data_IF_319046956993
#
_entry.id   IF_319046956993
#
_cell.length_a   1.000
_cell.length_b   1.000
_cell.length_c   1.000
_cell.angle_alpha   90.00
_cell.angle_beta   90.00
_cell.angle_gamma   90.00
#
_symmetry.space_group_name_H-M   'P 1'
#
loop_
_entity.id
_entity.type
_entity.pdbx_description
1 polymer ?
#
# COMPACT_ATOMS: atom_id res chain seq x y z
N UNK A 1 -5.82 24.29 29.20
CA UNK A 1 -5.02 22.99 29.66
C UNK A 1 -6.12 21.98 29.17
N UNK A 2 -7.32 21.99 28.85
CA UNK A 2 -8.37 20.56 28.54
C UNK A 2 -8.02 20.39 26.90
N UNK A 3 -7.43 21.56 26.24
CA UNK A 3 -7.62 21.61 24.70
C UNK A 3 -5.97 20.68 24.29
N UNK A 4 -4.65 20.84 25.09
CA UNK A 4 -4.12 20.71 25.45
C UNK A 4 -3.95 18.71 25.62
N UNK A 5 -4.61 18.50 26.15
CA UNK A 5 -4.80 16.77 26.54
C UNK A 5 -5.65 16.22 25.88
N UNK A 6 -6.34 16.68 25.10
CA UNK A 6 -7.36 16.26 23.86
C UNK A 6 -6.26 15.92 22.55
N UNK A 7 -5.27 16.66 21.96
CA UNK A 7 -4.98 17.14 21.25
C UNK A 7 -3.63 15.56 21.09
N UNK A 8 -2.99 15.37 22.64
CA UNK A 8 -2.34 14.79 22.81
C UNK A 8 -2.72 13.19 22.88
N UNK A 9 -4.14 13.20 23.40
CA UNK A 9 -4.91 11.90 23.70
C UNK A 9 -5.00 11.53 22.09
N UNK A 10 -5.80 12.57 21.01
CA UNK A 10 -5.82 12.19 19.56
C UNK A 10 -4.52 11.70 18.60
N UNK A 11 -3.24 12.05 19.32
CA UNK A 11 -1.82 11.86 18.28
C UNK A 11 -1.59 10.46 19.26
N UNK A 12 -1.92 10.40 20.51
CA UNK A 12 -1.79 8.82 20.57
C UNK A 12 -2.68 7.56 20.78
N UNK A 13 -3.95 7.59 20.17
CA UNK A 13 -4.40 7.09 19.23
C UNK A 13 -4.30 6.78 17.68
N UNK A 14 -3.29 7.78 17.16
CA UNK A 14 -3.08 7.39 15.99
C UNK A 14 -1.58 7.22 15.40
N UNK A 15 -0.94 6.62 17.11
CA UNK A 15 0.45 6.23 16.96
C UNK A 15 0.52 4.94 15.99
N UNK A 16 0.99 5.09 14.57
CA UNK A 16 1.34 4.44 13.95
C UNK A 16 2.44 3.45 14.49
N UNK A 17 2.36 2.07 14.94
CA UNK A 17 3.37 1.43 15.32
C UNK A 17 4.31 0.95 14.10
N UNK A 18 5.16 1.71 13.75
CA UNK A 18 6.03 1.52 12.46
C UNK A 18 6.83 0.24 12.78
N UNK A 19 6.56 -0.57 12.41
CA UNK A 19 7.29 -2.04 12.32
C UNK A 19 8.35 -2.67 11.24
N UNK A 20 8.21 -1.79 10.26
CA UNK A 20 9.46 -1.71 9.41
C UNK A 20 10.29 -0.39 9.55
N UNK A 21 11.59 -0.36 9.71
CA UNK A 21 12.83 0.44 10.08
C UNK A 21 13.17 0.75 8.34
N UNK A 22 12.85 2.28 8.08
CA UNK A 22 14.17 2.57 7.17
C UNK A 22 13.99 2.41 5.57
N UNK A 23 12.83 2.99 5.18
CA UNK A 23 12.56 3.73 4.20
C UNK A 23 12.79 5.66 3.92
N UNK A 24 13.89 6.07 4.83
CA UNK A 24 13.83 7.23 4.17
C UNK A 24 14.33 7.68 2.92
N UNK A 25 13.17 7.79 2.13
CA UNK A 25 13.03 7.81 0.86
C UNK A 25 13.57 9.23 0.53
N UNK A 26 15.16 10.02 0.81
CA UNK A 26 15.15 11.06 0.13
C UNK A 26 14.52 10.91 -1.21
N UNK A 27 14.05 12.39 -1.42
CA UNK A 27 13.68 12.40 -2.69
C UNK A 27 14.44 12.33 -4.01
N UNK A 28 14.00 11.20 -4.79
CA UNK A 28 14.83 10.44 -5.58
C UNK A 28 15.75 9.32 -5.22
N UNK A 29 15.47 8.24 -4.18
CA UNK A 29 15.87 6.84 -4.37
C UNK A 29 14.90 6.23 -4.72
N UNK A 30 13.74 6.38 -5.89
CA UNK A 30 12.10 5.43 -5.56
C UNK A 30 12.54 5.10 -7.52
N UNK A 31 13.53 4.40 -8.11
CA UNK A 31 13.30 4.30 -9.35
C UNK A 31 13.07 2.97 -9.60
N UNK A 32 13.03 2.36 -8.20
CA UNK A 32 12.16 0.84 -8.47
C UNK A 32 11.13 0.98 -7.30
N UNK A 33 9.82 0.30 -7.09
CA UNK A 33 8.65 0.79 -6.79
C UNK A 33 8.59 0.28 -5.05
N UNK A 34 7.81 0.82 -4.67
CA UNK A 34 7.86 0.11 -3.16
C UNK A 34 7.62 -1.26 -2.93
N UNK A 35 7.71 -2.05 -1.83
CA UNK A 35 7.68 -3.78 -1.77
C UNK A 35 6.50 -4.13 -2.17
N UNK A 36 5.14 -2.98 -1.55
CA UNK A 36 4.44 -3.53 -2.16
C UNK A 36 4.10 -3.78 -3.77
N UNK A 37 4.70 -2.94 -4.78
CA UNK A 37 4.29 -2.96 -6.25
C UNK A 37 5.05 -4.07 -6.73
N UNK A 38 6.50 -4.49 -5.55
CA UNK A 38 7.11 -5.83 -5.91
C UNK A 38 6.02 -7.00 -5.63
N UNK A 39 5.35 -6.92 -4.71
CA UNK A 39 4.61 -7.69 -4.16
C UNK A 39 2.98 -8.20 -5.03
N UNK A 40 2.65 -6.78 -5.57
CA UNK A 40 2.19 -7.37 -6.87
C UNK A 40 2.65 -7.45 -7.71
N UNK A 41 3.74 -7.74 -8.80
CA UNK A 41 4.39 -8.37 -9.63
C UNK A 41 4.66 -9.79 -9.31
N UNK A 42 4.72 -10.24 -7.90
CA UNK A 42 5.11 -11.87 -7.83
C UNK A 42 3.34 -12.47 -7.77
N UNK A 43 2.46 -11.67 -7.21
CA UNK A 43 0.95 -11.87 -6.94
C UNK A 43 0.02 -11.94 -8.03
N UNK A 44 -0.19 -10.68 -8.49
CA UNK A 44 -1.17 -10.39 -9.59
C UNK A 44 -1.31 -11.43 -10.67
N UNK A 45 -0.54 -12.46 -11.12
CA UNK A 45 -0.70 -13.39 -11.87
C UNK A 45 -1.72 -14.58 -11.32
N UNK A 46 -1.94 -14.76 -9.64
CA UNK A 46 -2.43 -15.58 -9.02
C UNK A 46 -4.19 -14.80 -9.40
N UNK A 47 -4.75 -15.36 -9.86
CA UNK A 47 -6.04 -14.29 -10.58
C UNK A 47 -7.49 -15.09 -9.37
N UNK A 48 -6.87 -16.24 -9.15
CA UNK A 48 -8.23 -17.39 -8.31
C UNK A 48 -8.22 -16.51 -6.83
N UNK A 49 -7.56 -15.53 -6.44
CA UNK A 49 -7.76 -15.13 -4.89
C UNK A 49 -7.83 -13.41 -4.99
N UNK A 50 -8.24 -13.49 -3.86
CA UNK A 50 -8.76 -11.80 -3.83
C UNK A 50 -7.13 -11.11 -3.32
N UNK A 51 -6.96 -10.28 -3.46
CA UNK A 51 -5.76 -9.31 -3.33
C UNK A 51 -6.15 -7.89 -2.61
N UNK A 52 -6.21 -8.09 -1.16
CA UNK A 52 -6.85 -7.08 -0.36
C UNK A 52 -5.23 -6.29 0.19
N UNK A 53 -5.87 -4.81 -0.37
CA UNK A 53 -4.82 -3.93 -0.08
C UNK A 53 -5.22 -3.10 1.35
N UNK A 54 -4.41 -3.05 2.30
CA UNK A 54 -4.66 -2.55 3.32
C UNK A 54 -3.44 -1.53 3.51
N UNK A 55 -4.18 -0.15 3.06
CA UNK A 55 -3.82 1.24 2.80
C UNK A 55 -4.41 2.28 2.21
N UNK A 56 -3.21 3.65 2.15
CA UNK A 56 -4.26 4.59 1.75
C UNK A 56 -4.81 4.31 0.00
N UNK A 57 -5.68 4.86 -0.68
CA UNK A 57 -6.28 4.91 -1.81
C UNK A 57 -5.14 4.73 -3.31
N UNK A 58 -4.19 5.50 -2.67
CA UNK A 58 -2.85 6.07 -3.89
C UNK A 58 -2.26 4.64 -3.70
N UNK A 59 -1.70 3.41 -2.92
CA UNK A 59 -1.15 2.14 -3.09
C UNK A 59 -1.60 1.77 -4.49
N UNK A 60 -3.59 0.96 -4.33
CA UNK A 60 -3.82 0.27 -5.10
C UNK A 60 -4.07 0.95 -6.41
N UNK A 61 -4.06 2.09 -6.60
CA UNK A 61 -4.65 2.65 -7.69
C UNK A 61 -3.76 2.72 -8.45
N UNK A 62 -2.28 3.31 -7.97
CA UNK A 62 -1.07 3.28 -8.83
C UNK A 62 -0.11 2.19 -9.10
N UNK A 63 -0.96 1.30 -8.78
CA UNK A 63 -0.57 -0.88 -9.10
C UNK A 63 -1.23 -1.39 -9.51
N UNK A 64 -3.03 -0.87 -9.40
CA UNK A 64 -3.80 -2.07 -10.29
C UNK A 64 -3.60 -2.70 -11.89
N UNK A 65 -2.69 -1.46 -12.19
CA UNK A 65 -3.02 -2.09 -14.01
C UNK A 65 -1.34 -2.24 -14.47
N UNK A 66 -0.33 -2.47 -13.41
CA UNK A 66 0.66 -1.55 -13.82
C UNK A 66 1.51 -3.50 -14.05
N UNK A 67 0.82 -4.55 -14.39
CA UNK A 67 0.58 -5.89 -15.00
C UNK A 67 -0.36 -6.14 -16.22
N UNK A 68 -0.24 -6.17 -17.24
CA UNK A 68 -1.95 -6.14 -18.32
C UNK A 68 -2.52 -7.58 -17.91
N UNK A 69 -3.54 -7.36 -17.17
CA UNK A 69 -4.50 -8.53 -16.36
C UNK A 69 -5.14 -9.45 -17.79
N UNK A 70 -4.58 -10.16 -17.41
CA UNK A 70 -5.57 -11.45 -18.47
C UNK A 70 -6.69 -11.62 -17.86
N UNK A 71 -7.82 -10.42 -18.76
CA UNK A 71 -9.00 -11.59 -18.34
C UNK A 71 -9.38 -12.47 -19.02
N UNK A 72 -9.86 -13.75 -18.03
CA UNK A 72 -10.72 -15.24 -18.68
C UNK A 72 -11.76 -14.80 -19.13
N UNK A 73 -12.01 -14.83 -20.35
CA UNK A 73 -13.03 -14.39 -21.41
C UNK A 73 -13.87 -15.64 -21.56
N UNK A 74 -15.28 -15.40 -21.07
CA UNK A 74 -16.63 -16.62 -21.33
C UNK A 74 -15.38 -17.72 -22.88
N UNK A 75 -15.55 -18.66 -22.43
CA UNK A 75 -14.95 -19.44 -23.71
C UNK A 75 -16.47 -20.35 -24.53
N UNK A 76 -17.24 -19.73 -24.91
CA UNK A 76 -18.80 -19.94 -25.58
C UNK A 76 -18.70 -21.27 -26.34
#
# INVERSE_FOLDING_TARGET
MLAALLDALHAAHHRQVGFFHAGQGGQGATAGGCSFDEAQIALLPIADVAHIVHGPIACAGSSWDNRGTRSSGVTL
#
